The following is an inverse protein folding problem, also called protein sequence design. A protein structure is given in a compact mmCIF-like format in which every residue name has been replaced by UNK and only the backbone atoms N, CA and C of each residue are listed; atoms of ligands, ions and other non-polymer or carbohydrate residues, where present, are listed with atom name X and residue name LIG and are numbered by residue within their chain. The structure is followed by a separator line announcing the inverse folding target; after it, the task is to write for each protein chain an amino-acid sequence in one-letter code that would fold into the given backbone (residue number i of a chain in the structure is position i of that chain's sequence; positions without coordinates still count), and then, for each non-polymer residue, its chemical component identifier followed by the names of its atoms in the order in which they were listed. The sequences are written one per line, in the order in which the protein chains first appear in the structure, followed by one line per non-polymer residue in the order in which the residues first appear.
data_IF_037000055018
#
_entry.id   IF_037000055018
#
_cell.length_a   1.000
_cell.length_b   1.000
_cell.length_c   1.000
_cell.angle_alpha   90.00
_cell.angle_beta   90.00
_cell.angle_gamma   90.00
#
_symmetry.space_group_name_H-M   'P 1'
#
loop_
_entity.id
_entity.type
_entity.pdbx_description
1 polymer ?
#
# COMPACT_ATOMS: atom_id res chain seq x y z
N UNK A 1 -22.12 -2.17 -23.08
CA UNK A 1 -20.41 -1.96 -22.88
C UNK A 1 -19.91 -3.19 -23.22
N UNK A 2 -19.11 -3.14 -24.13
CA UNK A 2 -18.08 -4.17 -24.56
C UNK A 2 -16.91 -4.48 -23.38
N UNK A 3 -16.49 -3.63 -22.88
CA UNK A 3 -15.55 -3.60 -21.75
C UNK A 3 -15.78 -4.34 -20.48
N UNK A 4 -14.77 -5.11 -20.02
CA UNK A 4 -14.42 -6.21 -19.04
C UNK A 4 -13.60 -5.90 -18.58
N UNK A 5 -12.98 -5.31 -17.90
CA UNK A 5 -11.98 -4.76 -17.00
C UNK A 5 -12.10 -3.63 -16.50
N UNK A 6 -12.34 -3.71 -15.09
CA UNK A 6 -12.98 -2.44 -14.04
C UNK A 6 -11.83 -2.18 -13.14
N UNK A 7 -11.65 -1.12 -12.48
CA UNK A 7 -10.46 -0.66 -11.58
C UNK A 7 -11.65 0.14 -10.92
N UNK A 8 -11.72 -0.22 -9.04
CA UNK A 8 -12.38 0.41 -8.37
C UNK A 8 -11.50 1.07 -7.39
N UNK A 9 -12.13 2.41 -7.52
CA UNK A 9 -11.01 3.49 -7.23
C UNK A 9 -11.16 3.50 -5.54
N UNK A 10 -12.26 2.95 -5.24
CA UNK A 10 -12.80 3.20 -3.66
C UNK A 10 -11.24 2.67 -2.39
N UNK A 11 -10.86 4.13 -1.68
CA UNK A 11 -10.31 3.49 -0.79
C UNK A 11 -10.40 2.79 0.85
N UNK A 12 -11.88 2.56 0.80
CA UNK A 12 -11.90 1.76 2.10
C UNK A 12 -13.38 1.28 1.87
N UNK A 13 -13.29 -0.03 1.30
CA UNK A 13 -14.47 -0.63 0.92
C UNK A 13 -14.70 -2.03 1.82
N UNK A 14 -16.00 -1.74 3.08
CA UNK A 14 -15.78 -3.22 3.91
C UNK A 14 -15.98 -4.43 3.62
N UNK A 15 -15.73 -5.62 4.41
CA UNK A 15 -15.75 -7.11 4.11
C UNK A 15 -17.10 -7.24 3.45
N UNK A 16 -18.20 -6.49 4.61
CA UNK A 16 -19.93 -6.44 4.09
C UNK A 16 -19.86 -6.21 2.37
N UNK A 17 -19.19 -4.82 2.02
CA UNK A 17 -19.45 -4.31 0.66
C UNK A 17 -18.94 -4.96 0.17
N UNK A 18 -17.67 -5.57 -0.01
CA UNK A 18 -17.33 -6.27 -0.67
C UNK A 18 -18.10 -8.23 -1.19
N UNK A 19 -18.57 -8.34 -0.48
CA UNK A 19 -19.22 -9.54 -0.40
C UNK A 19 -20.40 -9.00 -1.51
N UNK A 20 -21.55 -8.33 -0.89
CA UNK A 20 -22.18 -7.74 -2.06
C UNK A 20 -21.78 -7.47 -3.58
N UNK A 21 -20.84 -6.47 -3.72
CA UNK A 21 -20.13 -6.37 -4.80
C UNK A 21 -19.82 -7.29 -5.81
N UNK A 22 -19.21 -8.96 -5.00
CA UNK A 22 -18.80 -10.24 -5.41
C UNK A 22 -20.24 -11.05 -6.05
N UNK A 23 -21.32 -10.25 -5.20
CA UNK A 23 -22.56 -11.17 -5.58
C UNK A 23 -22.95 -10.70 -6.59
N UNK A 24 -23.08 -9.32 -7.30
CA UNK A 24 -23.67 -8.56 -8.11
C UNK A 24 -22.84 -8.35 -9.47
N UNK A 25 -21.37 -8.79 -9.22
CA UNK A 25 -20.41 -8.79 -10.63
C UNK A 25 -20.20 -9.97 -11.03
N UNK A 26 -20.01 -11.50 -10.35
CA UNK A 26 -20.17 -12.99 -10.54
C UNK A 26 -21.02 -12.81 -11.64
N UNK A 27 -22.42 -12.93 -12.10
CA UNK A 27 -22.91 -12.93 -13.81
C UNK A 27 -22.61 -12.33 -14.11
N UNK A 28 -21.39 -10.81 -14.28
CA UNK A 28 -21.25 -10.01 -15.09
C UNK A 28 -20.13 -10.42 -16.53
N UNK A 29 -18.90 -11.73 -15.62
CA UNK A 29 -18.53 -12.69 -16.07
C UNK A 29 -17.05 -11.49 -16.78
N UNK A 30 -16.71 -10.60 -15.36
CA UNK A 30 -16.06 -8.99 -15.72
C UNK A 30 -14.68 -9.68 -14.99
N UNK A 31 -13.65 -9.09 -15.61
CA UNK A 31 -12.05 -9.42 -14.48
C UNK A 31 -12.38 -7.28 -13.69
N UNK A 32 -11.86 -7.80 -12.49
CA UNK A 32 -11.46 -6.37 -11.98
C UNK A 32 -10.59 -5.89 -10.78
N UNK A 33 -10.32 -5.29 -10.18
CA UNK A 33 -9.07 -4.73 -9.18
C UNK A 33 -9.74 -3.97 -8.48
N UNK A 34 -9.19 -3.38 -7.22
CA UNK A 34 -9.87 -2.79 -6.15
C UNK A 34 -8.52 -2.70 -5.22
N UNK A 35 -8.52 -1.34 -4.55
CA UNK A 35 -7.04 -0.62 -3.75
C UNK A 35 -8.46 -1.18 -2.34
N UNK A 36 -7.50 -1.99 -0.99
CA UNK A 36 -7.82 -2.32 0.14
C UNK A 36 -6.72 -2.52 1.09
N UNK A 37 -7.05 -2.35 2.38
CA UNK A 37 -6.30 -2.82 3.47
C UNK A 37 -5.88 -3.85 3.89
N UNK A 38 -5.28 -4.35 4.46
CA UNK A 38 -4.75 -6.35 4.37
C UNK A 38 -5.09 -6.17 5.92
N UNK A 39 -6.60 -6.19 5.91
CA UNK A 39 -7.28 -6.03 7.64
C UNK A 39 -7.31 -8.30 8.05
N UNK A 40 -7.15 -8.25 8.55
CA UNK A 40 -7.76 -9.72 9.48
C UNK A 40 -8.80 -10.33 9.08
N UNK A 41 -9.93 -9.49 8.81
CA UNK A 41 -11.25 -9.93 8.50
C UNK A 41 -11.55 -10.33 7.25
N UNK A 42 -10.50 -10.01 5.89
CA UNK A 42 -10.06 -10.50 4.95
C UNK A 42 -9.22 -12.38 4.77
N UNK A 43 -10.19 -12.91 5.07
CA UNK A 43 -10.02 -14.62 5.41
C UNK A 43 -9.92 -15.07 4.18
N UNK A 44 -9.48 -16.02 4.20
CA UNK A 44 -9.53 -16.81 2.94
C UNK A 44 -10.45 -17.29 2.29
N UNK A 45 -11.83 -17.69 3.10
CA UNK A 45 -12.90 -18.12 2.14
C UNK A 45 -13.57 -16.82 1.51
N UNK A 46 -13.37 -15.23 2.59
CA UNK A 46 -13.39 -14.17 1.46
C UNK A 46 -12.80 -14.09 0.30
N UNK A 47 -11.58 -14.14 0.77
CA UNK A 47 -10.62 -13.91 -0.89
C UNK A 47 -10.88 -15.10 -1.94
N UNK A 48 -11.58 -16.01 -1.39
CA UNK A 48 -11.88 -16.97 -2.53
C UNK A 48 -13.47 -16.53 -3.49
N UNK A 49 -14.23 -15.87 -2.73
CA UNK A 49 -15.71 -15.27 -2.89
C UNK A 49 -15.34 -14.26 -3.78
N UNK A 50 -14.44 -13.97 -3.06
CA UNK A 50 -14.12 -12.05 -4.25
C UNK A 50 -13.30 -12.81 -5.74
N UNK A 51 -12.29 -13.57 -5.37
CA UNK A 51 -11.67 -14.22 -6.87
C UNK A 51 -12.65 -14.51 -7.52
N UNK A 52 -13.79 -15.71 -7.01
CA UNK A 52 -14.99 -16.52 -7.50
C UNK A 52 -15.70 -15.20 -8.74
N UNK A 53 -15.57 -13.96 -8.26
CA UNK A 53 -16.65 -12.94 -8.66
C UNK A 53 -15.61 -12.06 -9.84
N UNK A 54 -14.46 -12.67 -10.36
CA UNK A 54 -13.28 -11.73 -11.17
C UNK A 54 -12.53 -10.83 -11.05
N UNK A 55 -12.16 -11.17 -9.20
CA UNK A 55 -11.65 -9.93 -8.72
C UNK A 55 -9.96 -10.64 -8.59
N UNK A 56 -8.96 -10.16 -9.83
CA UNK A 56 -7.54 -10.52 -10.18
C UNK A 56 -6.53 -9.83 -9.79
N UNK A 57 -7.03 -8.86 -9.04
CA UNK A 57 -5.99 -7.95 -8.42
C UNK A 57 -6.17 -7.21 -7.60
N UNK A 58 -5.89 -7.07 -6.15
CA UNK A 58 -5.75 -6.06 -4.91
C UNK A 58 -4.11 -5.07 -5.06
N UNK A 59 -4.97 -4.28 -5.04
CA UNK A 59 -3.74 -3.18 -4.36
C UNK A 59 -4.03 -3.02 -3.09
N UNK A 60 -2.49 -3.37 -2.12
CA UNK A 60 -2.77 -3.56 -0.77
C UNK A 60 -2.34 -2.10 0.05
N UNK A 61 -3.18 -1.42 0.51
CA UNK A 61 -2.30 -0.34 1.60
C UNK A 61 -1.27 -1.20 2.70
N UNK A 62 -0.26 -1.42 2.14
CA UNK A 62 0.36 -2.48 3.58
C UNK A 62 1.50 -1.10 4.38
N UNK A 63 1.91 -0.41 3.83
CA UNK A 63 2.57 1.17 4.22
C UNK A 63 4.08 0.64 5.11
N UNK A 64 3.80 -0.19 5.94
CA UNK A 64 5.01 -0.60 6.70
C UNK A 64 5.37 -1.84 6.94
N UNK A 65 6.64 -2.77 6.82
CA UNK A 65 6.52 -3.80 8.08
C UNK A 65 7.41 -3.82 9.36
N UNK A 66 6.61 -2.89 9.78
CA UNK A 66 6.97 -2.76 11.24
C UNK A 66 5.63 -2.13 11.92
N UNK A 67 5.42 -2.97 13.19
CA UNK A 67 4.18 -2.91 14.03
C UNK A 67 3.88 -1.61 14.85
N UNK A 68 5.11 -0.99 14.74
CA UNK A 68 5.21 0.41 15.60
C UNK A 68 4.95 1.08 14.45
N UNK A 69 5.38 1.23 13.69
CA UNK A 69 4.87 2.38 12.60
C UNK A 69 3.65 2.32 11.90
N UNK A 70 3.05 0.73 11.92
CA UNK A 70 1.98 0.57 11.38
C UNK A 70 0.24 0.99 12.58
N UNK A 71 1.06 1.00 13.84
CA UNK A 71 0.05 1.66 14.79
C UNK A 71 -0.06 2.95 14.79
N UNK A 72 1.64 3.89 14.51
CA UNK A 72 1.36 5.35 14.66
C UNK A 72 0.84 5.84 13.14
N UNK A 73 0.41 5.02 12.19
CA UNK A 73 -0.31 5.60 11.10
C UNK A 73 -1.96 4.95 11.19
N UNK A 74 -2.19 4.17 12.35
CA UNK A 74 -3.39 4.00 12.78
C UNK A 74 -4.44 2.85 11.41
N UNK A 75 -3.38 2.12 10.90
CA UNK A 75 -3.53 1.00 10.03
C UNK A 75 -5.19 -0.03 10.36
N UNK A 76 -4.86 -0.32 11.67
CA UNK A 76 -6.24 -0.88 12.59
C UNK A 76 -5.37 -2.69 11.88
N UNK A 77 -4.02 -2.68 11.32
CA UNK A 77 -3.88 -4.11 11.17
C UNK A 77 -1.97 -4.12 11.50
N UNK A 78 -1.43 -5.41 11.38
CA UNK A 78 -0.34 -5.80 12.01
C UNK A 78 0.37 -6.55 11.05
N UNK A 79 1.77 -6.93 10.91
CA UNK A 79 2.70 -6.95 10.05
C UNK A 79 2.11 -9.06 9.95
N UNK A 80 1.90 -9.63 11.13
CA UNK A 80 1.02 -11.07 10.95
C UNK A 80 -0.06 -11.23 10.34
N UNK A 81 -1.04 -10.34 10.51
CA UNK A 81 -2.25 -10.09 9.79
C UNK A 81 -1.87 -9.84 8.05
N UNK A 82 -1.14 -8.77 7.82
CA UNK A 82 -0.63 -8.54 6.56
C UNK A 82 0.28 -9.99 5.73
N UNK A 83 0.72 -10.26 6.51
CA UNK A 83 1.34 -11.30 5.85
C UNK A 83 0.52 -12.57 5.66
N UNK A 84 -0.49 -13.12 7.02
CA UNK A 84 -1.43 -14.01 6.17
C UNK A 84 -2.70 -13.50 5.48
N UNK A 85 -2.83 -12.55 4.90
CA UNK A 85 -4.27 -11.71 4.14
C UNK A 85 -3.15 -11.91 2.52
N UNK A 86 -1.95 -11.49 2.42
CA UNK A 86 -1.16 -11.64 1.44
C UNK A 86 -1.08 -13.34 0.48
N UNK A 87 -0.81 -14.14 1.97
CA UNK A 87 -0.50 -15.43 1.74
C UNK A 87 -2.43 -15.91 0.87
N UNK A 88 -3.17 -16.14 1.69
CA UNK A 88 -4.56 -16.21 0.99
C UNK A 88 -5.31 -15.20 0.15
N UNK A 89 -4.65 -14.40 -0.44
CA UNK A 89 -4.67 -13.65 -1.99
C UNK A 89 -4.42 -14.40 -3.18
N UNK A 90 -2.73 -15.00 -2.32
CA UNK A 90 -1.85 -15.22 -3.67
C UNK A 90 -2.90 -16.93 -4.23
N UNK A 91 -3.04 -17.54 -2.86
CA UNK A 91 -4.04 -19.01 -2.92
C UNK A 91 -5.03 -19.22 -3.43
N UNK A 92 -5.69 -17.96 -3.31
CA UNK A 92 -7.12 -17.63 -4.04
C UNK A 92 -7.08 -16.96 -5.34
N UNK A 93 -5.82 -17.26 -5.94
CA UNK A 93 -5.19 -16.59 -7.69
C UNK A 93 -5.09 -15.03 -7.64
N UNK A 94 -5.23 -14.20 -6.47
CA UNK A 94 -5.27 -12.80 -7.09
C UNK A 94 -3.92 -12.61 -6.69
N UNK A 95 -3.50 -11.43 -7.41
CA UNK A 95 -2.60 -10.71 -7.44
C UNK A 95 -2.58 -9.82 -6.69
N UNK A 96 -1.10 -9.69 -6.02
CA UNK A 96 -0.56 -8.36 -5.01
C UNK A 96 0.06 -7.92 -5.58
N UNK A 97 -0.56 -6.69 -5.45
CA UNK A 97 0.12 -4.92 -5.34
C UNK A 97 0.42 -4.52 -4.16
N UNK A 98 1.56 -4.19 -3.81
CA UNK A 98 2.22 -3.67 -2.33
C UNK A 98 2.03 -2.08 -2.60
N UNK A 99 1.60 -1.37 -2.03
CA UNK A 99 2.43 0.21 -1.63
C UNK A 99 2.78 0.36 -0.07
N UNK A 100 3.68 0.76 -0.17
CA UNK A 100 4.96 1.03 0.75
C UNK A 100 5.60 2.14 0.85
N UNK A 101 5.64 3.23 1.92
CA UNK A 101 5.60 4.39 2.37
C UNK A 101 6.38 4.20 3.35
N UNK A 102 7.90 4.63 3.02
CA UNK A 102 9.27 4.96 4.02
C UNK A 102 8.93 6.28 4.41
N UNK A 103 9.68 6.47 5.44
CA UNK A 103 10.21 7.66 6.19
C UNK A 103 9.20 8.06 7.07
N UNK A 104 8.09 7.96 7.86
CA UNK A 104 6.85 8.00 8.02
C UNK A 104 7.47 8.80 9.64
N UNK A 105 7.15 9.88 10.43
CA UNK A 105 7.84 10.58 11.21
C UNK A 105 8.51 9.39 12.65
N UNK A 106 9.26 9.66 12.68
CA UNK A 106 9.43 8.87 13.89
C UNK A 106 10.31 7.51 13.57
N UNK A 107 10.33 6.93 11.85
CA UNK A 107 10.82 5.87 11.46
C UNK A 107 11.71 5.80 11.67
N UNK A 108 12.54 4.53 12.67
CA UNK A 108 14.55 4.35 12.72
C UNK A 108 15.09 3.58 11.57
N UNK A 109 15.62 3.73 11.40
CA UNK A 109 16.80 2.88 10.42
C UNK A 109 16.74 1.39 10.29
N UNK A 110 16.63 0.96 11.45
CA UNK A 110 15.75 -0.79 12.21
C UNK A 110 14.78 -0.80 11.41
N UNK A 111 13.59 -0.09 11.99
CA UNK A 111 12.19 -0.20 11.03
C UNK A 111 12.13 -0.17 9.64
N UNK A 112 13.15 0.70 9.64
CA UNK A 112 13.05 0.93 7.86
C UNK A 112 13.21 -0.35 7.24
N UNK A 113 14.67 -0.99 7.99
CA UNK A 113 15.31 -2.60 7.24
C UNK A 113 13.83 -3.50 8.15
N UNK A 114 13.33 -3.32 8.72
CA UNK A 114 11.85 -4.24 9.09
C UNK A 114 10.81 -4.51 8.14
N UNK A 115 10.74 -3.24 7.33
CA UNK A 115 9.89 -3.07 6.72
C UNK A 115 10.62 -3.75 5.23
N UNK A 116 12.01 -3.86 4.73
CA UNK A 116 12.99 -4.44 3.37
C UNK A 116 12.92 -5.84 4.07
N UNK A 117 12.78 -6.37 5.04
CA UNK A 117 13.09 -7.71 5.56
C UNK A 117 11.80 -8.46 5.51
N UNK A 118 10.63 -7.85 5.67
CA UNK A 118 8.86 -7.83 5.30
C UNK A 118 8.58 -8.35 4.34
N UNK A 119 9.16 -7.49 3.39
CA UNK A 119 8.94 -7.27 2.03
C UNK A 119 9.75 -8.87 1.05
N UNK A 120 10.72 -8.81 1.65
CA UNK A 120 12.06 -10.17 1.10
C UNK A 120 11.12 -11.22 2.10
N UNK A 121 10.79 -11.96 2.91
CA UNK A 121 10.51 -12.43 3.09
C UNK A 121 9.04 -13.66 2.61
N UNK A 122 8.16 -11.82 2.41
CA UNK A 122 6.98 -12.83 1.65
C UNK A 122 7.02 -12.51 0.34
N UNK A 123 8.36 -12.26 -0.29
CA UNK A 123 8.45 -12.03 -1.74
C UNK A 123 7.74 -12.83 -2.90
N UNK A 124 7.67 -14.19 -2.44
CA UNK A 124 6.76 -14.99 -3.06
C UNK A 124 5.27 -14.97 -3.65
N UNK A 125 4.70 -14.11 -2.64
CA UNK A 125 3.32 -13.68 -2.34
C UNK A 125 3.03 -12.34 -2.75
N UNK A 126 3.96 -11.48 -3.14
CA UNK A 126 4.29 -10.10 -3.98
C UNK A 126 4.40 -10.15 -5.76
N UNK A 127 3.31 -9.54 -6.46
CA UNK A 127 3.59 -9.42 -7.75
C UNK A 127 4.10 -8.39 -8.17
N UNK A 128 4.17 -6.59 -7.50
CA UNK A 128 4.70 -5.58 -7.54
C UNK A 128 4.72 -4.89 -6.22
N UNK A 129 5.76 -4.02 -6.13
CA UNK A 129 5.90 -3.01 -5.16
C UNK A 129 6.12 -1.52 -5.58
N UNK A 130 5.20 -1.04 -5.21
CA UNK A 130 5.33 0.44 -5.23
C UNK A 130 5.69 1.30 -4.04
N UNK A 131 6.82 1.88 -4.14
CA UNK A 131 7.14 3.06 -3.21
C UNK A 131 7.17 4.26 -3.01
N UNK A 132 6.80 4.71 -1.61
CA UNK A 132 6.73 5.99 -1.93
C UNK A 132 7.71 6.67 -0.48
N UNK A 133 7.81 7.92 -0.29
CA UNK A 133 8.39 8.47 0.69
C UNK A 133 7.51 9.40 1.56
N UNK A 134 7.11 9.35 3.19
CA UNK A 134 5.65 10.23 3.51
C UNK A 134 6.30 11.75 3.22
N UNK A 135 4.88 12.43 2.44
CA UNK A 135 4.53 13.44 2.61
C UNK A 135 3.72 13.98 3.14
N UNK A 136 3.58 15.26 4.15
CA UNK A 136 3.16 15.54 5.26
C UNK A 136 2.05 16.45 4.33
N UNK A 137 0.45 16.11 4.31
CA UNK A 137 -0.20 17.03 4.15
C UNK A 137 -0.79 17.90 4.83
N UNK A 138 -1.72 18.84 4.40
CA UNK A 138 -2.73 19.90 4.79
C UNK A 138 -4.07 18.50 5.85
N UNK A 139 -3.99 19.10 6.94
CA UNK A 139 -5.52 19.15 7.33
C UNK A 139 -5.11 17.55 8.16
N UNK A 140 -4.24 17.10 8.26
CA UNK A 140 -4.07 15.67 8.20
C UNK A 140 -3.82 15.67 10.28
N UNK A 141 -4.20 14.61 10.51
CA UNK A 141 -3.69 14.88 12.38
C UNK A 141 -1.97 14.91 12.40
N UNK A 142 -1.43 14.11 11.88
CA UNK A 142 -0.44 14.67 11.80
C UNK A 142 0.55 16.24 11.93
N UNK A 143 -0.18 16.86 10.48
CA UNK A 143 -0.09 18.42 10.48
C UNK A 143 -1.20 19.08 11.34
N UNK A 144 -2.12 19.00 11.83
CA UNK A 144 -2.52 19.29 13.33
C UNK A 144 -2.03 19.33 14.13
N UNK A 145 -1.42 17.82 14.82
CA UNK A 145 -1.09 17.77 15.72
C UNK A 145 0.72 17.33 15.68
N UNK A 146 1.64 18.08 15.05
CA UNK A 146 3.16 18.01 14.50
C UNK A 146 3.88 17.54 15.92
N UNK A 147 3.61 17.86 17.07
CA UNK A 147 4.16 17.47 18.28
C UNK A 147 4.38 16.10 18.62
N UNK A 148 2.96 15.25 18.63
CA UNK A 148 3.17 13.94 18.73
C UNK A 148 3.42 13.18 17.74
N UNK A 149 4.37 13.58 16.32
CA UNK A 149 5.17 12.93 15.66
C UNK A 149 6.40 13.51 15.37
N UNK A 150 6.55 14.27 16.33
CA UNK A 150 8.08 14.82 16.60
C UNK A 150 8.47 15.44 14.87
N UNK A 151 7.69 15.87 14.38
CA UNK A 151 7.17 17.01 13.66
C UNK A 151 7.89 18.52 13.85
N UNK A 152 9.02 19.11 13.24
CA UNK A 152 9.19 20.30 13.54
C UNK A 152 9.06 20.70 11.77
N UNK A 153 9.37 22.36 11.92
CA UNK A 153 9.60 23.64 11.01
C UNK A 153 8.58 23.56 10.03
N UNK A 154 7.69 23.53 10.39
CA UNK A 154 6.94 23.28 8.76
C UNK A 154 6.32 24.39 7.99
N UNK A 155 6.45 24.73 6.84
CA UNK A 155 6.96 25.35 5.95
C UNK A 155 5.97 25.33 4.34
N UNK A 156 5.07 26.14 4.45
CA UNK A 156 4.32 25.75 3.18
C UNK A 156 4.41 27.01 2.30
N UNK A 157 4.81 25.98 1.05
CA UNK A 157 5.33 27.31 -0.44
C UNK A 157 4.08 27.25 -1.04
N UNK A 158 3.44 28.53 -1.43
CA UNK A 158 2.10 28.71 -2.34
C UNK A 158 2.66 28.07 -3.70
N UNK A 159 1.72 27.41 -4.59
CA UNK A 159 1.86 27.11 -6.05
C UNK A 159 0.85 28.14 -6.75
N UNK A 160 0.87 27.87 -8.00
CA UNK A 160 -0.10 28.61 -8.69
C UNK A 160 -0.99 27.96 -9.06
N UNK A 161 -0.96 26.78 -9.11
CA UNK A 161 -1.86 25.41 -9.69
C UNK A 161 -1.91 24.77 -8.74
N UNK A 162 -0.84 24.13 -7.88
CA UNK A 162 -1.60 23.05 -6.89
C UNK A 162 -1.35 22.89 -6.14
N UNK A 163 -2.28 22.29 -4.80
CA UNK A 163 -1.96 22.54 -3.72
C UNK A 163 -0.52 22.85 -3.22
N UNK A 164 -0.39 23.69 -1.82
CA UNK A 164 0.60 24.09 -1.24
C UNK A 164 1.89 23.08 -1.06
N UNK A 165 3.01 23.20 -1.21
CA UNK A 165 4.17 22.15 -1.24
C UNK A 165 4.38 22.21 0.11
N UNK A 166 4.24 21.85 0.89
CA UNK A 166 4.45 21.49 2.58
C UNK A 166 6.00 20.57 2.81
N UNK A 167 6.79 21.66 3.10
CA UNK A 167 8.28 20.69 3.69
C UNK A 167 8.31 20.65 5.21
N UNK A 168 8.82 20.26 5.65
CA UNK A 168 9.14 19.84 7.37
C UNK A 168 10.19 18.91 7.52
N UNK A 169 10.78 19.48 9.12
CA UNK A 169 11.48 18.29 9.72
C UNK A 169 11.37 17.37 10.49
N UNK A 170 12.22 16.46 10.86
CA UNK A 170 11.60 16.03 12.37
C UNK A 170 13.13 15.76 13.12
N UNK A 171 12.61 15.59 14.43
CA UNK A 171 13.01 15.77 15.74
C UNK A 171 14.28 14.71 15.86
N UNK A 172 13.36 13.37 15.48
CA UNK A 172 14.11 12.02 15.60
C UNK A 172 13.44 11.06 14.54
N UNK A 173 14.01 10.08 14.66
CA UNK A 173 13.87 9.38 12.99
C UNK A 173 15.16 9.31 12.08
N UNK A 174 14.45 9.10 10.65
CA UNK A 174 15.35 9.06 9.78
C UNK A 174 15.27 10.51 9.19
N UNK A 175 16.18 11.06 8.45
CA UNK A 175 16.14 12.39 7.83
C UNK A 175 15.85 11.83 6.27
N UNK A 176 15.26 12.93 5.28
CA UNK A 176 14.95 12.66 4.39
C UNK A 176 16.09 12.18 3.25
N UNK A 177 17.27 12.45 3.37
CA UNK A 177 18.17 12.27 2.93
C UNK A 177 18.81 10.86 3.77
N UNK A 178 18.77 10.18 4.55
CA UNK A 178 19.52 8.90 4.84
C UNK A 178 18.14 8.03 4.48
N UNK A 179 16.92 8.45 3.87
CA UNK A 179 15.84 7.68 3.72
C UNK A 179 16.05 7.40 2.21
N UNK A 180 16.32 8.47 1.29
CA UNK A 180 16.66 8.47 0.23
C UNK A 180 17.92 7.40 -0.40
N UNK A 181 19.29 7.51 0.53
CA UNK A 181 19.91 6.66 0.65
C UNK A 181 20.15 5.18 0.42
N UNK A 182 19.39 5.01 1.59
CA UNK A 182 18.48 3.79 2.36
C UNK A 182 17.69 3.34 0.84
N UNK A 183 16.72 3.71 0.86
CA UNK A 183 15.47 3.41 -0.76
C UNK A 183 16.91 3.13 -2.17
N UNK A 184 17.81 3.83 -2.24
CA UNK A 184 19.05 3.30 -3.60
C UNK A 184 19.65 1.93 -3.02
N UNK A 185 20.32 2.05 -2.04
CA UNK A 185 20.71 0.83 -2.02
C UNK A 185 20.13 -0.34 -1.45
N UNK A 186 18.73 -0.57 -1.67
CA UNK A 186 17.88 -1.76 -1.04
C UNK A 186 17.18 -1.48 -2.93
N UNK A 187 17.39 -0.55 -3.92
CA UNK A 187 16.53 -0.61 -5.04
C UNK A 187 16.85 -1.60 -5.92
N UNK A 188 17.82 -2.87 -5.25
CA UNK A 188 18.32 -3.81 -6.53
C UNK A 188 16.83 -4.73 -5.88
N UNK A 189 17.01 -5.10 -4.57
CA UNK A 189 16.46 -6.20 -3.71
C UNK A 189 14.83 -5.91 -4.10
N UNK A 190 14.18 -4.55 -4.06
CA UNK A 190 12.98 -4.19 -4.26
C UNK A 190 12.74 -4.87 -5.51
N UNK A 191 13.58 -4.20 -6.89
CA UNK A 191 13.25 -4.66 -8.40
C UNK A 191 12.94 -6.44 -8.56
N UNK A 192 13.97 -6.64 -7.86
CA UNK A 192 14.27 -7.99 -7.79
C UNK A 192 13.28 -8.94 -7.15
N UNK A 193 12.10 -8.62 -6.18
CA UNK A 193 11.35 -9.20 -6.08
C UNK A 193 9.78 -9.00 -6.85
N UNK A 194 9.87 -8.03 -7.57
CA UNK A 194 8.90 -7.38 -8.69
C UNK A 194 8.60 -8.76 -9.55
N UNK A 195 7.49 -9.19 -10.33
CA UNK A 195 7.15 -10.14 -10.93
C UNK A 195 6.55 -9.61 -12.20
N UNK A 196 5.79 -8.41 -11.87
CA UNK A 196 5.26 -7.24 -13.28
C UNK A 196 6.46 -6.08 -13.24
N UNK A 197 6.44 -6.04 -14.67
CA UNK A 197 7.38 -4.78 -14.92
C UNK A 197 6.92 -3.84 -13.68
N UNK A 198 8.39 -3.04 -13.53
CA UNK A 198 8.54 -1.58 -12.21
C UNK A 198 7.17 -0.24 -13.34
N UNK A 199 7.27 -0.52 -14.56
CA UNK A 199 6.98 0.50 -15.20
C UNK A 199 5.16 0.56 -15.09
N UNK A 200 4.75 -0.35 -14.19
CA UNK A 200 3.30 -0.61 -13.98
C UNK A 200 3.16 0.00 -12.80
N UNK A 201 3.66 0.51 -12.04
CA UNK A 201 3.50 1.63 -11.25
C UNK A 201 2.97 2.83 -11.30
N UNK A 202 3.34 3.51 -13.12
CA UNK A 202 2.63 4.23 -13.40
C UNK A 202 1.24 3.92 -14.49
N UNK A 203 1.22 2.99 -14.87
CA UNK A 203 0.32 2.16 -15.86
C UNK A 203 -0.60 1.44 -15.02
N UNK A 204 -1.35 1.46 -13.37
CA UNK A 204 -2.05 1.08 -12.78
C UNK A 204 -3.26 0.26 -13.51
N UNK A 205 -3.77 1.17 -14.03
CA UNK A 205 -5.48 1.15 -14.98
C UNK A 205 -4.62 -0.43 -15.95
N UNK A 206 -3.98 -0.37 -16.10
CA UNK A 206 -3.67 -1.67 -17.63
C UNK A 206 -3.16 -3.30 -16.91
N UNK A 207 -2.85 -2.78 -15.47
CA UNK A 207 -2.86 -4.00 -15.03
C UNK A 207 -3.04 -5.50 -15.34
N UNK A 208 -4.46 -5.27 -15.16
CA UNK A 208 -5.25 -6.32 -15.59
C UNK A 208 -4.88 -7.02 -16.72
N UNK A 209 -4.42 -6.12 -17.55
CA UNK A 209 -3.82 -6.98 -18.75
C UNK A 209 -2.79 -7.84 -18.70
N UNK A 210 -2.44 -8.01 -17.30
CA UNK A 210 -1.15 -8.64 -17.16
C UNK A 210 -1.77 -9.88 -16.36
N UNK A 211 -3.08 -10.49 -16.46
CA UNK A 211 -3.82 -11.49 -15.41
C UNK A 211 -4.83 -12.49 -16.51
#
# INVERSE_FOLDING_TARGET
SKQKQFFFIDDMISKKRLLQLADLLKPLNISWMCQLRPTKDLDEITLKTLAGSGLKIIIWGVESGNDRILKLMQKGTNTKDVKNVLTNSKKAGIKNVLYVMFGFPTETKEEFMDTINFLKENQDNIHLISTSTFGLQKDTPIYNHPEKFNVINIKETKRTVLEAKISYQTSSGLTLEEIKRLKKSNKHLLEKINKFPKEMNFFREHLLNLC
#
